data_IF_728029042623
#
_entry.id   IF_728029042623
#
_cell.length_a   1.000
_cell.length_b   1.000
_cell.length_c   1.000
_cell.angle_alpha   90.00
_cell.angle_beta   90.00
_cell.angle_gamma   90.00
#
_symmetry.space_group_name_H-M   'P 1'
#
loop_
_entity.id
_entity.type
_entity.pdbx_description
1 polymer ?
#
# COMPACT_ATOMS: atom_id res chain seq x y z
N UNK A 1 -38.54 -6.19 -24.42
CA UNK A 1 -37.32 -5.59 -23.49
C UNK A 1 -35.98 -5.08 -24.49
N UNK A 2 -35.89 -3.74 -25.27
CA UNK A 2 -35.30 -3.30 -26.38
C UNK A 2 -33.34 -3.96 -26.05
N UNK A 3 -32.81 -4.42 -27.12
CA UNK A 3 -31.66 -4.72 -26.63
C UNK A 3 -30.85 -3.58 -26.12
N UNK A 4 -31.26 -2.19 -26.71
CA UNK A 4 -30.15 -1.21 -25.53
C UNK A 4 -30.38 -0.70 -24.44
N UNK A 5 -31.41 -1.48 -24.08
CA UNK A 5 -32.02 -1.10 -22.02
C UNK A 5 -30.82 -2.16 -21.70
N UNK A 6 -30.86 -3.49 -22.28
CA UNK A 6 -29.89 -4.50 -21.89
C UNK A 6 -28.37 -4.05 -21.90
N UNK A 7 -28.00 -3.53 -22.77
CA UNK A 7 -27.11 -2.35 -23.06
C UNK A 7 -26.07 -1.59 -21.84
N UNK A 8 -27.37 -0.61 -21.80
CA UNK A 8 -27.34 0.35 -20.72
C UNK A 8 -26.48 -0.66 -19.41
N UNK A 9 -28.04 -1.23 -18.93
CA UNK A 9 -28.02 -2.14 -17.74
C UNK A 9 -26.47 -2.99 -17.62
N UNK A 10 -25.74 -3.28 -18.91
CA UNK A 10 -24.63 -4.11 -18.73
C UNK A 10 -23.20 -2.90 -18.38
N UNK A 11 -23.41 -1.52 -18.78
CA UNK A 11 -22.50 -0.90 -18.71
C UNK A 11 -22.68 0.20 -17.49
N UNK A 12 -23.96 0.00 -16.90
CA UNK A 12 -24.09 0.32 -15.10
C UNK A 12 -23.29 -0.83 -14.12
N UNK A 13 -24.06 -2.07 -14.64
CA UNK A 13 -23.09 -2.93 -13.90
C UNK A 13 -22.14 -3.48 -13.91
N UNK A 14 -20.74 -2.50 -14.72
CA UNK A 14 -19.29 -2.71 -15.01
C UNK A 14 -19.20 -3.06 -13.24
N UNK A 15 -18.87 -3.89 -12.88
CA UNK A 15 -17.97 -4.02 -11.42
C UNK A 15 -16.69 -3.22 -11.67
N UNK A 16 -16.70 -2.60 -11.41
CA UNK A 16 -15.55 -1.70 -10.50
C UNK A 16 -14.89 -2.12 -10.25
N UNK A 17 -13.82 -3.22 -10.60
CA UNK A 17 -12.44 -3.33 -9.60
C UNK A 17 -11.71 -2.28 -9.05
N UNK A 18 -11.89 -1.94 -7.52
CA UNK A 18 -11.60 -1.06 -6.41
C UNK A 18 -9.83 -1.45 -7.00
N UNK A 19 -8.97 -0.32 -7.39
CA UNK A 19 -7.37 -0.99 -7.65
C UNK A 19 -6.84 0.67 -7.12
N UNK A 20 -6.29 0.05 -5.91
CA UNK A 20 -5.47 1.58 -5.85
C UNK A 20 -3.79 1.38 -5.60
N UNK A 21 -3.00 2.04 -5.92
CA UNK A 21 -1.59 1.75 -5.88
C UNK A 21 -0.54 3.19 -4.98
N UNK A 22 0.70 2.73 -4.84
CA UNK A 22 1.47 4.21 -4.01
C UNK A 22 2.58 3.86 -4.89
N UNK A 23 3.55 4.89 -5.02
CA UNK A 23 5.08 4.83 -5.49
C UNK A 23 5.99 4.51 -4.41
N UNK A 24 6.80 3.61 -4.61
CA UNK A 24 7.97 3.03 -3.57
C UNK A 24 8.88 3.61 -4.41
N UNK A 25 10.12 3.22 -3.89
CA UNK A 25 11.58 3.62 -4.41
C UNK A 25 12.05 2.18 -5.94
N UNK A 26 12.06 3.40 -6.89
CA UNK A 26 12.73 3.10 -8.22
C UNK A 26 11.39 1.71 -8.59
N UNK A 27 10.15 2.19 -7.99
CA UNK A 27 8.90 1.41 -8.55
C UNK A 27 7.82 1.63 -8.02
N UNK A 28 6.18 0.79 -8.11
CA UNK A 28 5.13 0.90 -7.79
C UNK A 28 4.51 -0.06 -7.14
N UNK A 29 3.65 -0.07 -6.16
CA UNK A 29 2.58 -0.75 -5.34
C UNK A 29 1.68 -0.94 -6.17
N UNK A 30 0.36 -1.76 -6.65
CA UNK A 30 -0.50 -2.06 -6.99
C UNK A 30 -1.28 -2.93 -6.03
N UNK A 31 -2.78 -2.87 -5.27
CA UNK A 31 -3.30 -3.04 -4.19
C UNK A 31 -4.84 -3.45 -5.05
N UNK A 32 -5.26 -4.23 -4.76
CA UNK A 32 -6.55 -4.81 -5.28
C UNK A 32 -7.40 -5.38 -3.99
N UNK A 33 -8.62 -5.77 -4.44
CA UNK A 33 -9.21 -6.95 -3.41
C UNK A 33 -8.94 -7.99 -2.89
N UNK A 34 -8.31 -8.15 -1.73
CA UNK A 34 -7.79 -9.40 -1.52
C UNK A 34 -5.82 -10.12 -1.85
N UNK A 35 -5.12 -9.47 -2.01
CA UNK A 35 -4.00 -9.05 -3.18
C UNK A 35 -3.23 -7.73 -2.87
N UNK A 36 -2.11 -7.47 -2.88
CA UNK A 36 -1.38 -6.31 -3.21
C UNK A 36 0.29 -7.28 -4.25
N UNK A 37 0.23 -6.10 -5.21
CA UNK A 37 1.89 -6.46 -5.83
C UNK A 37 2.71 -5.41 -5.81
N UNK A 38 4.03 -5.64 -5.75
CA UNK A 38 5.23 -4.55 -5.91
C UNK A 38 5.89 -4.58 -6.72
N UNK A 39 6.33 -4.01 -7.94
CA UNK A 39 6.96 -4.16 -8.88
C UNK A 39 8.28 -2.93 -8.88
N UNK A 40 9.38 -3.20 -8.55
CA UNK A 40 10.88 -2.37 -8.69
C UNK A 40 11.66 -3.07 -9.50
N UNK A 41 12.35 -1.19 -10.44
CA UNK A 41 13.50 -1.68 -11.42
C UNK A 41 14.98 -1.58 -10.84
N UNK A 42 15.44 -2.23 -11.21
CA UNK A 42 17.04 -2.43 -10.40
C UNK A 42 17.96 -1.56 -11.42
N UNK A 43 19.29 -1.48 -10.77
CA UNK A 43 19.82 -0.10 -11.97
C UNK A 43 20.62 -0.74 -12.57
N UNK A 44 20.43 -2.51 -12.94
CA UNK A 44 20.75 -2.98 -14.24
C UNK A 44 19.55 -3.32 -15.28
N UNK A 45 18.41 -2.32 -14.89
CA UNK A 45 17.11 -2.32 -16.02
C UNK A 45 16.59 -3.31 -15.91
N UNK A 46 16.55 -4.42 -14.97
CA UNK A 46 15.81 -5.77 -14.97
C UNK A 46 14.95 -5.37 -13.86
N UNK A 47 13.70 -5.66 -14.29
CA UNK A 47 12.36 -5.63 -13.39
C UNK A 47 12.17 -6.72 -12.63
N UNK A 48 12.03 -6.52 -11.61
CA UNK A 48 10.97 -8.02 -10.00
C UNK A 48 10.05 -7.52 -9.72
N UNK A 49 9.05 -8.41 -9.18
CA UNK A 49 7.87 -8.23 -9.05
C UNK A 49 7.55 -9.30 -7.62
N UNK A 50 6.85 -8.89 -7.21
CA UNK A 50 6.81 -9.36 -5.92
C UNK A 50 4.90 -9.56 -5.26
N UNK A 51 4.67 -10.60 -5.59
CA UNK A 51 3.18 -10.89 -5.25
C UNK A 51 2.33 -11.21 -3.75
N UNK A 52 1.65 -10.47 -2.86
CA UNK A 52 0.69 -10.63 -1.65
C UNK A 52 -0.35 -11.10 -1.67
N UNK A 53 -0.80 -12.04 -0.75
CA UNK A 53 -2.37 -12.55 -0.19
C UNK A 53 -2.63 -11.20 0.60
N UNK A 54 -3.73 -10.65 1.15
CA UNK A 54 -4.03 -9.50 1.70
C UNK A 54 -5.25 -10.07 2.16
N UNK A 55 -5.78 -10.39 3.56
CA UNK A 55 -6.78 -10.35 4.17
C UNK A 55 -7.01 -9.35 5.11
N UNK A 56 -8.12 -8.78 4.84
CA UNK A 56 -8.76 -7.22 5.84
C UNK A 56 -9.28 -8.17 6.98
N UNK A 57 -8.65 -7.69 8.41
CA UNK A 57 -8.90 -7.60 9.65
C UNK A 57 -10.66 -7.34 9.79
N UNK A 58 -10.68 -6.32 8.96
CA UNK A 58 -12.46 -6.12 9.14
C UNK A 58 -13.59 -7.26 8.36
N UNK A 59 -13.11 -7.85 7.50
CA UNK A 59 -13.60 -9.28 6.68
C UNK A 59 -13.71 -10.57 8.03
N UNK A 60 -12.02 -10.60 8.38
CA UNK A 60 -12.32 -11.89 9.46
C UNK A 60 -12.87 -11.16 10.83
N UNK A 61 -13.11 -10.27 10.94
CA UNK A 61 -13.85 -10.25 12.52
C UNK A 61 -15.33 -9.66 12.07
N UNK A 62 -15.83 -9.59 10.98
CA UNK A 62 -16.87 -8.90 10.63
C UNK A 62 -17.54 -7.69 11.18
N UNK A 63 -16.73 -6.68 11.55
CA UNK A 63 -16.31 -5.50 11.92
C UNK A 63 -17.37 -4.15 10.77
N UNK A 64 -17.91 -4.76 9.71
CA UNK A 64 -18.41 -3.97 8.78
C UNK A 64 -19.74 -2.99 9.80
N UNK A 65 -20.15 -3.21 10.56
CA UNK A 65 -21.24 -2.22 11.47
C UNK A 65 -20.73 -1.33 12.05
N UNK A 66 -19.28 -1.02 12.54
CA UNK A 66 -18.82 0.04 13.20
C UNK A 66 -18.06 1.06 11.89
N UNK A 67 -18.92 2.08 11.77
CA UNK A 67 -18.23 2.97 10.78
C UNK A 67 -17.31 3.67 11.29
N UNK A 68 -16.99 4.20 12.68
CA UNK A 68 -15.72 4.91 13.11
C UNK A 68 -14.20 3.55 12.72
N UNK A 69 -14.62 2.44 13.50
CA UNK A 69 -13.85 1.68 13.56
C UNK A 69 -13.26 1.21 12.27
N UNK A 70 -13.92 1.04 12.03
CA UNK A 70 -13.98 0.58 10.15
C UNK A 70 -12.76 1.23 9.53
N UNK A 71 -12.92 2.93 9.54
CA UNK A 71 -12.12 4.00 8.65
C UNK A 71 -10.38 3.75 9.83
N UNK A 72 -10.60 3.42 10.61
CA UNK A 72 -9.56 3.01 11.60
C UNK A 72 -8.51 2.38 10.91
N UNK A 73 -9.21 1.24 10.48
CA UNK A 73 -8.60 -0.54 10.81
C UNK A 73 -7.81 -0.17 9.28
N UNK A 74 -8.66 0.40 8.85
CA UNK A 74 -8.48 0.65 7.36
C UNK A 74 -7.32 1.30 6.77
N UNK A 75 -7.18 2.32 8.01
CA UNK A 75 -5.89 3.31 7.42
C UNK A 75 -4.93 2.60 8.19
N UNK A 76 -4.98 1.90 9.36
CA UNK A 76 -3.70 1.05 9.56
C UNK A 76 -3.23 -0.01 8.78
N UNK A 77 -4.31 -0.68 8.65
CA UNK A 77 -3.67 -1.99 7.50
C UNK A 77 -3.16 -1.33 6.09
N UNK A 78 -3.47 -0.14 5.39
CA UNK A 78 -3.10 0.44 4.45
C UNK A 78 -1.53 0.88 5.23
N UNK A 79 -0.91 1.75 5.81
CA UNK A 79 -0.21 1.83 6.46
C UNK A 79 0.81 1.06 6.71
N UNK A 80 0.75 -0.23 7.21
CA UNK A 80 1.24 -1.05 7.21
C UNK A 80 1.80 -1.69 6.41
N UNK A 81 0.70 -1.84 5.33
CA UNK A 81 1.22 -2.45 3.73
C UNK A 81 1.97 -1.43 3.27
N UNK A 82 1.96 0.12 3.49
CA UNK A 82 2.95 0.91 2.71
C UNK A 82 4.02 1.06 2.83
N UNK A 83 4.06 0.39 4.28
CA UNK A 83 5.31 0.54 5.28
C UNK A 83 6.34 -0.50 4.80
N UNK A 84 5.49 -1.70 4.88
CA UNK A 84 6.31 -3.22 4.40
C UNK A 84 6.81 -2.59 2.68
N UNK A 85 6.19 -2.17 1.87
CA UNK A 85 6.98 -2.37 0.57
C UNK A 85 7.50 -0.83 0.51
N UNK A 86 7.46 0.20 1.25
CA UNK A 86 8.72 0.31 1.12
C UNK A 86 10.09 0.16 1.53
N UNK A 87 9.94 -0.71 2.62
CA UNK A 87 11.47 -1.70 3.84
C UNK A 87 11.65 -2.22 3.18
N UNK A 88 11.15 -3.12 1.61
CA UNK A 88 11.16 -4.14 0.61
C UNK A 88 12.29 -3.41 -0.25
N UNK A 89 11.45 -2.11 -0.76
CA UNK A 89 12.44 -1.60 -2.13
C UNK A 89 13.22 -1.08 -1.83
N UNK A 90 13.23 -0.53 -0.13
CA UNK A 90 14.81 0.23 0.23
C UNK A 90 15.78 -0.96 0.63
N UNK A 91 15.30 -1.60 0.88
CA UNK A 91 16.12 -2.65 1.19
C UNK A 91 16.96 -3.26 -0.37
N UNK A 92 15.93 -3.27 -1.63
CA UNK A 92 16.60 -3.89 -2.84
C UNK A 92 17.41 -3.21 -3.00
N UNK A 93 16.79 -1.81 -3.02
CA UNK A 93 17.67 -1.09 -3.69
C UNK A 93 19.31 -0.73 -2.92
N UNK A 94 19.22 -1.08 -1.87
CA UNK A 94 20.66 -0.88 -0.68
C UNK A 94 21.18 -2.39 -1.25
N UNK A 95 20.89 -3.14 -1.37
CA UNK A 95 21.42 -4.40 -1.70
C UNK A 95 22.48 -4.15 -3.07
N UNK A 96 21.79 -3.60 -3.86
CA UNK A 96 22.40 -3.46 -4.75
C UNK A 96 23.55 -2.01 -5.04
N UNK A 97 23.67 -1.17 -3.80
CA UNK A 97 24.62 -0.62 -3.44
C UNK A 97 25.69 -0.37 -2.60
N UNK A 98 25.85 -1.81 -2.05
CA UNK A 98 27.14 -2.47 -1.41
C UNK A 98 26.56 -1.26 0.26
N UNK A 99 25.79 -2.17 0.82
CA UNK A 99 26.27 -2.00 2.79
C UNK A 99 26.71 -1.51 3.21
N UNK A 100 26.08 -0.02 3.49
CA UNK A 100 26.47 0.64 4.73
C UNK A 100 25.09 1.55 5.51
N UNK A 101 24.21 1.59 4.78
CA UNK A 101 23.15 2.94 5.25
C UNK A 101 21.95 2.14 5.95
N UNK A 102 21.62 0.98 6.36
CA UNK A 102 20.56 0.74 6.92
C UNK A 102 20.14 1.05 8.30
N UNK A 103 20.52 2.18 8.96
CA UNK A 103 20.40 2.21 10.26
C UNK A 103 20.22 3.77 10.31
N UNK A 104 20.80 4.31 9.00
CA UNK A 104 20.58 5.91 9.25
C UNK A 104 19.32 6.59 8.63
N UNK A 105 19.02 5.66 7.85
CA UNK A 105 17.58 6.24 6.91
C UNK A 105 16.54 6.05 8.29
N UNK A 106 16.58 4.98 8.48
CA UNK A 106 15.65 4.25 9.83
C UNK A 106 15.67 5.63 11.07
N UNK A 107 16.97 5.90 11.06
CA UNK A 107 17.06 6.37 12.41
C UNK A 107 16.39 8.32 12.21
N UNK A 108 16.90 8.78 11.26
CA UNK A 108 16.44 10.26 10.28
C UNK A 108 14.89 10.18 10.53
N UNK A 109 14.21 8.92 9.87
CA UNK A 109 12.81 8.92 9.58
C UNK A 109 12.60 8.88 11.04
N UNK A 110 13.10 7.95 12.06
CA UNK A 110 11.95 8.10 13.39
C UNK A 110 12.18 9.56 14.14
N UNK A 111 13.43 10.31 14.26
CA UNK A 111 13.95 11.27 14.93
C UNK A 111 12.23 12.46 14.02
N UNK A 112 12.73 12.58 12.72
CA UNK A 112 11.57 13.39 12.45
C UNK A 112 10.40 12.95 12.67
N UNK A 113 9.77 11.94 12.95
CA UNK A 113 8.47 11.21 13.63
C UNK A 113 8.13 11.84 14.76
N UNK A 114 9.46 11.33 15.73
CA UNK A 114 9.19 12.02 17.07
C UNK A 114 9.24 13.82 17.13
N UNK A 115 9.58 14.15 16.46
CA UNK A 115 10.14 15.96 16.44
C UNK A 115 8.62 16.27 15.85
N UNK A 116 7.81 15.66 14.81
CA UNK A 116 6.73 16.25 14.49
C UNK A 116 5.52 15.67 16.23
N UNK A 117 5.97 14.69 16.33
CA UNK A 117 4.90 14.00 17.18
C UNK A 117 4.81 15.44 18.73
N UNK A 118 6.48 15.59 18.79
CA UNK A 118 6.74 16.56 20.26
C UNK A 118 6.11 17.74 20.04
N UNK A 119 6.13 18.20 19.04
CA UNK A 119 5.09 19.67 18.47
C UNK A 119 3.69 19.57 18.56
N UNK A 120 3.37 17.97 18.60
CA UNK A 120 1.73 17.98 18.36
C UNK A 120 1.41 17.67 20.20
N UNK A 121 2.24 17.37 20.75
CA UNK A 121 1.88 17.23 21.96
C UNK A 121 1.99 18.60 23.11
N UNK A 122 3.08 20.03 22.30
CA UNK A 122 3.37 20.82 22.53
C UNK A 122 2.46 21.77 22.82
N UNK A 123 1.54 21.54 21.82
CA UNK A 123 0.22 22.55 21.85
C UNK A 123 -1.10 22.41 22.07
#
# INVERSE_FOLDING_TARGET
MSLWLKSLVMFFMKTSILVGGQAVIEGVMMRVPGAYSTALRLKNGKIISRRFEFSSIIEKYNLKKLFIIRGFIHLYESMKIGYQTLDWSAETYDEENNSKSKNSLLNSILEKIVSIFSIFISI
#
